data_IF_644373489505
#
_entry.id   IF_644373489505
#
_cell.length_a   1.000
_cell.length_b   1.000
_cell.length_c   1.000
_cell.angle_alpha   90.00
_cell.angle_beta   90.00
_cell.angle_gamma   90.00
#
_symmetry.space_group_name_H-M   'P 1'
#
loop_
_entity.id
_entity.type
_entity.pdbx_description
1 polymer ?
#
# COMPACT_ATOMS: atom_id res chain seq x y z
N UNK A 1 18.00 8.54 5.76
CA UNK A 1 16.61 8.96 6.31
C UNK A 1 15.97 9.88 6.15
N UNK A 2 15.16 10.39 5.22
CA UNK A 2 14.17 11.17 4.47
C UNK A 2 12.95 11.14 5.09
N UNK A 3 12.07 12.51 5.14
CA UNK A 3 11.01 12.50 5.90
C UNK A 3 9.93 12.98 4.26
N UNK A 4 8.91 12.26 4.20
CA UNK A 4 7.89 12.52 3.19
C UNK A 4 7.09 12.80 3.59
N UNK A 5 6.40 14.30 3.44
CA UNK A 5 5.20 14.71 4.02
C UNK A 5 3.75 14.36 3.43
N UNK A 6 2.99 13.71 3.96
CA UNK A 6 1.60 13.62 2.85
C UNK A 6 0.84 14.35 4.09
N UNK A 7 -0.95 14.68 3.03
CA UNK A 7 -1.69 15.40 3.61
C UNK A 7 -2.78 14.69 5.19
N UNK A 8 -2.24 13.33 5.19
CA UNK A 8 -2.40 12.59 6.23
C UNK A 8 -1.62 12.78 7.60
N UNK A 9 0.07 12.81 6.89
CA UNK A 9 0.94 12.95 7.78
C UNK A 9 2.18 12.27 7.16
N UNK A 10 3.88 12.24 7.79
CA UNK A 10 4.74 12.42 7.66
C UNK A 10 4.99 10.46 7.61
N UNK A 11 5.42 10.34 6.30
CA UNK A 11 6.30 8.72 6.57
C UNK A 11 7.98 8.86 6.47
N UNK A 12 8.57 8.33 7.30
CA UNK A 12 10.60 8.12 7.42
C UNK A 12 10.07 7.01 6.69
N UNK A 13 11.28 7.21 5.44
CA UNK A 13 12.02 5.93 4.98
C UNK A 13 13.48 6.26 4.49
N UNK A 14 14.42 5.43 3.29
CA UNK A 14 15.31 5.27 2.75
C UNK A 14 15.62 6.22 1.72
N UNK A 15 14.74 5.71 0.94
CA UNK A 15 14.64 6.65 0.12
C UNK A 15 13.07 6.99 -0.89
N UNK A 16 12.78 7.81 -1.53
CA UNK A 16 11.64 8.39 -2.68
C UNK A 16 11.57 7.99 -3.63
N UNK A 17 11.07 7.41 -4.97
CA UNK A 17 10.82 8.17 -5.98
C UNK A 17 9.20 8.67 -6.12
N UNK A 18 9.38 10.00 -6.58
CA UNK A 18 7.94 10.44 -6.61
C UNK A 18 7.07 10.34 -6.17
N UNK A 19 6.78 10.15 -4.28
CA UNK A 19 6.38 10.45 -3.57
C UNK A 19 6.02 8.73 -2.99
N UNK A 20 6.48 7.82 -3.44
CA UNK A 20 6.70 6.17 -3.24
C UNK A 20 7.59 6.14 -2.01
N UNK A 21 7.68 5.72 -0.72
CA UNK A 21 8.67 5.16 0.14
C UNK A 21 9.17 4.56 -0.46
N UNK A 22 10.56 3.87 -0.30
CA UNK A 22 11.41 2.92 -0.20
C UNK A 22 12.19 2.71 0.90
N UNK A 23 11.92 1.27 1.53
CA UNK A 23 12.35 0.87 2.54
C UNK A 23 12.02 2.24 3.86
N UNK A 24 10.57 2.00 4.27
CA UNK A 24 10.54 3.04 5.40
C UNK A 24 10.65 2.41 6.40
N UNK A 25 11.23 3.43 7.28
CA UNK A 25 12.16 2.88 8.97
C UNK A 25 11.74 1.95 9.54
N UNK A 26 9.65 2.07 9.34
CA UNK A 26 8.69 1.16 9.64
C UNK A 26 7.31 0.97 9.12
N UNK A 27 7.95 0.07 8.08
CA UNK A 27 6.66 -0.14 7.01
C UNK A 27 5.60 -0.58 8.34
N UNK A 28 4.59 -0.29 7.99
CA UNK A 28 3.30 -0.63 8.57
C UNK A 28 3.14 -2.18 9.16
N UNK A 29 3.23 -2.71 10.05
CA UNK A 29 3.13 -3.96 10.68
C UNK A 29 1.71 -4.05 11.39
N UNK A 30 1.09 -3.33 10.22
CA UNK A 30 -0.77 -3.91 10.54
C UNK A 30 -0.98 -5.07 10.66
N UNK A 31 -1.08 -5.88 11.71
CA UNK A 31 -1.39 -7.25 11.82
C UNK A 31 -2.62 -6.66 11.38
N UNK A 32 -3.94 -5.80 12.01
CA UNK A 32 -5.12 -5.33 11.98
C UNK A 32 -5.67 -3.95 11.40
N UNK A 33 -6.17 -3.72 10.65
CA UNK A 33 -6.29 -2.20 10.34
C UNK A 33 -7.93 -2.50 10.37
N UNK A 34 -8.80 -2.51 11.48
CA UNK A 34 -9.99 -2.14 12.07
C UNK A 34 -10.55 -1.22 10.72
N UNK A 35 -11.23 -1.50 9.76
CA UNK A 35 -11.99 -0.75 8.31
C UNK A 35 -12.81 0.66 8.92
N UNK A 36 -13.59 0.30 10.17
CA UNK A 36 -14.08 1.02 10.80
C UNK A 36 -13.71 2.30 11.10
N UNK A 37 -12.86 1.90 12.17
CA UNK A 37 -11.99 3.25 12.90
C UNK A 37 -10.89 3.69 11.89
N UNK A 38 -10.05 3.11 10.95
CA UNK A 38 -9.24 3.75 10.19
C UNK A 38 -9.05 5.25 9.89
N UNK A 39 -10.09 5.61 9.37
CA UNK A 39 -10.26 7.17 9.69
C UNK A 39 -10.10 7.85 10.60
N UNK A 40 -9.91 7.56 11.99
CA UNK A 40 -9.94 8.25 13.28
C UNK A 40 -8.34 8.08 13.68
N UNK A 41 -7.24 7.22 13.12
CA UNK A 41 -6.21 6.98 13.64
C UNK A 41 -4.99 7.42 12.23
N UNK A 42 -4.30 8.56 12.45
CA UNK A 42 -3.46 8.90 11.71
C UNK A 42 -2.97 7.86 11.15
N UNK A 43 -2.14 7.10 11.84
CA UNK A 43 -1.15 6.29 11.20
C UNK A 43 -1.17 5.44 10.42
N UNK A 44 -3.08 4.84 10.33
CA UNK A 44 -3.52 4.02 9.28
C UNK A 44 -4.01 4.77 8.29
N UNK A 45 -4.57 5.86 8.35
CA UNK A 45 -4.97 6.97 7.27
C UNK A 45 -3.67 7.05 6.56
N UNK A 46 -2.43 7.16 6.81
CA UNK A 46 -1.23 7.61 5.85
C UNK A 46 -0.69 6.44 4.83
N UNK A 47 -1.01 5.36 5.49
CA UNK A 47 -1.11 4.25 4.83
C UNK A 47 -2.27 3.62 4.22
N UNK A 48 -3.19 4.14 3.99
CA UNK A 48 -4.75 3.83 3.06
C UNK A 48 -4.21 4.36 1.71
N UNK A 49 -4.19 3.67 0.82
CA UNK A 49 -3.83 3.60 -0.82
C UNK A 49 -2.70 4.31 -1.22
N UNK A 50 -1.90 4.58 0.11
CA UNK A 50 -0.39 5.01 -0.18
C UNK A 50 0.47 3.59 -0.41
N UNK A 51 0.91 3.19 -1.56
CA UNK A 51 1.75 2.24 -1.28
C UNK A 51 3.06 2.58 -1.47
N UNK A 52 4.69 1.30 -1.05
CA UNK A 52 5.28 1.34 -0.42
C UNK A 52 6.60 0.19 -1.39
N UNK A 53 7.47 0.49 -1.27
CA UNK A 53 8.57 -0.22 -1.93
C UNK A 53 9.79 -0.71 -0.85
N UNK A 54 9.90 -1.84 -0.56
CA UNK A 54 11.01 -2.43 -0.07
C UNK A 54 11.85 -3.26 -0.84
N UNK A 55 13.34 -2.94 -0.99
CA UNK A 55 14.54 -3.91 -1.22
C UNK A 55 14.43 -4.95 -0.80
N UNK A 56 14.50 -6.22 -1.71
CA UNK A 56 15.31 -7.52 -1.17
C UNK A 56 16.35 -7.72 -1.99
N UNK A 57 16.51 -9.04 -1.93
CA UNK A 57 18.24 -9.03 -2.32
C UNK A 57 18.27 -9.07 -3.89
N UNK A 58 17.51 -9.44 -4.61
CA UNK A 58 17.19 -9.57 -6.11
C UNK A 58 16.53 -8.83 -6.35
N UNK A 59 15.88 -7.68 -5.89
CA UNK A 59 14.77 -6.37 -6.26
C UNK A 59 14.57 -5.82 -5.32
N UNK A 60 13.05 -5.62 -5.94
CA UNK A 60 12.14 -5.05 -5.00
C UNK A 60 10.67 -5.14 -4.95
N UNK A 61 10.04 -5.17 -3.92
CA UNK A 61 8.75 -5.33 -3.89
C UNK A 61 7.88 -4.48 -3.54
N UNK A 62 6.61 -4.25 -3.89
CA UNK A 62 5.57 -2.86 -3.73
C UNK A 62 4.34 -3.84 -2.82
N UNK A 63 3.83 -2.79 -1.66
CA UNK A 63 3.35 -3.24 -0.86
C UNK A 63 2.29 -2.24 -0.91
N UNK A 64 1.08 -2.25 -0.68
CA UNK A 64 -0.18 -1.85 -0.42
C UNK A 64 -1.64 -2.14 0.27
N UNK A 65 -1.96 -1.08 0.93
CA UNK A 65 -2.97 -1.36 1.36
C UNK A 65 -4.46 -1.14 0.73
N UNK A 66 -5.56 -1.76 0.42
CA UNK A 66 -6.18 -1.45 -0.66
C UNK A 66 -7.43 -1.12 0.49
N UNK A 67 -8.43 -0.02 -0.19
CA UNK A 67 -9.57 -0.10 1.12
C UNK A 67 -10.63 -1.31 1.04
N UNK A 68 -10.59 -2.54 0.82
CA UNK A 68 -10.91 -3.87 1.70
C UNK A 68 -9.83 -4.75 2.58
N UNK A 69 -9.16 -4.37 2.62
CA UNK A 69 -8.10 -5.10 3.08
C UNK A 69 -7.21 -4.88 4.76
N UNK A 70 -7.41 -5.67 5.49
CA UNK A 70 -7.04 -5.29 6.84
C UNK A 70 -5.41 -5.38 7.08
N UNK A 71 -4.52 -5.97 6.19
CA UNK A 71 -3.56 -5.98 6.32
C UNK A 71 -2.65 -4.95 4.89
N UNK A 72 -1.51 -4.83 5.07
CA UNK A 72 -0.51 -4.87 3.60
C UNK A 72 -0.18 -6.04 3.09
N UNK A 73 -0.75 -5.97 1.66
CA UNK A 73 -0.59 -7.12 0.93
C UNK A 73 0.40 -6.20 -0.18
N UNK A 74 1.33 -7.77 -0.48
CA UNK A 74 2.28 -7.83 -1.69
C UNK A 74 1.59 -7.52 -3.22
N UNK A 75 1.58 -6.34 -3.59
CA UNK A 75 1.22 -6.25 -5.31
C UNK A 75 1.92 -6.92 -5.83
N UNK A 76 3.34 -6.77 -5.86
CA UNK A 76 4.37 -7.58 -7.14
C UNK A 76 5.87 -7.01 -6.75
N UNK A 77 6.59 -8.06 -7.40
CA UNK A 77 8.12 -8.03 -7.61
C UNK A 77 8.46 -7.82 -8.57
N UNK A 78 9.75 -7.03 -8.28
CA UNK A 78 10.15 -6.02 -9.83
C UNK A 78 12.17 -6.27 -9.82
N UNK A 79 12.35 -5.89 -10.90
CA UNK A 79 14.20 -6.38 -10.90
C UNK A 79 14.30 -4.63 -10.44
N UNK A 80 13.70 -3.63 -10.24
CA UNK A 80 14.32 -2.08 -10.02
C UNK A 80 13.49 -1.50 -9.90
N UNK A 81 14.07 -0.22 -9.09
CA UNK A 81 13.11 0.93 -8.23
C UNK A 81 11.98 1.12 -8.93
N UNK A 82 12.65 1.89 -10.35
CA UNK A 82 12.22 2.61 -11.14
C UNK A 82 10.93 1.87 -11.79
N UNK A 83 10.75 0.20 -11.88
CA UNK A 83 9.90 -0.69 -12.42
C UNK A 83 8.41 -0.74 -11.64
N UNK A 84 9.27 -0.58 -9.88
CA UNK A 84 8.51 -1.05 -8.89
C UNK A 84 7.62 0.29 -9.00
N UNK A 85 8.03 1.87 -8.89
CA UNK A 85 8.05 2.61 -8.60
C UNK A 85 6.47 3.26 -10.20
N UNK A 86 6.88 3.18 -11.07
CA UNK A 86 5.87 3.29 -12.41
C UNK A 86 4.69 2.44 -12.20
N UNK A 87 4.99 1.14 -11.53
CA UNK A 87 3.82 0.22 -11.62
C UNK A 87 3.00 0.77 -10.29
N UNK A 88 3.47 1.16 -8.96
CA UNK A 88 3.03 1.55 -7.85
C UNK A 88 2.38 3.25 -8.44
N UNK A 89 2.68 4.34 -9.15
CA UNK A 89 1.97 5.19 -9.84
C UNK A 89 0.75 4.90 -10.54
N UNK A 90 0.89 3.74 -11.16
CA UNK A 90 -0.01 3.02 -11.97
C UNK A 90 -0.57 1.84 -11.93
N UNK A 91 -1.09 1.72 -11.04
CA UNK A 91 -1.09 0.00 -10.60
C UNK A 91 -2.65 -0.37 -11.80
N UNK A 92 -2.47 -1.52 -12.21
CA UNK A 92 -3.76 -2.04 -12.82
C UNK A 92 -5.10 -1.95 -12.30
N UNK A 93 -6.22 -1.60 -12.71
CA UNK A 93 -7.06 -1.57 -11.77
C UNK A 93 -7.14 -3.30 -11.38
N UNK A 94 -7.64 -3.30 -10.32
CA UNK A 94 -7.72 -4.89 -9.35
C UNK A 94 -8.88 -5.28 -9.93
N UNK A 95 -9.03 -6.39 -10.16
CA UNK A 95 -10.17 -7.18 -10.63
C UNK A 95 -11.00 -6.86 -9.72
N UNK A 96 -11.99 -5.48 -9.39
CA UNK A 96 -13.59 -5.45 -8.74
C UNK A 96 -13.80 -7.33 -8.20
N UNK A 97 -13.41 -7.41 -6.90
CA UNK A 97 -14.66 -8.74 -6.15
C UNK A 97 -15.75 -8.13 -6.80
N UNK A 98 -16.22 -8.72 -7.81
CA UNK A 98 -18.12 -8.66 -7.70
C UNK A 98 -18.13 -9.41 -6.47
N UNK A 99 -19.04 -8.58 -5.31
CA UNK A 99 -19.79 -8.58 -4.88
C UNK A 99 -20.76 -9.87 -5.37
N UNK A 100 -20.60 -10.77 -4.80
CA UNK A 100 -21.98 -11.83 -5.46
C UNK A 100 -22.88 -10.73 -5.14
N UNK A 101 -23.76 -10.52 -6.06
CA UNK A 101 -25.34 -9.86 -6.06
C UNK A 101 -26.02 -10.40 -5.67
N UNK A 102 -27.24 -9.83 -4.65
CA UNK A 102 -28.31 -10.98 -3.74
C UNK A 102 -28.81 -11.36 -5.21
N UNK A 103 -28.93 -11.17 -6.38
CA UNK A 103 -29.32 -12.04 -7.34
C UNK A 103 -29.33 -13.75 -7.35
N UNK A 104 -27.92 -14.11 -6.76
CA UNK A 104 -27.66 -15.46 -6.66
C UNK A 104 -27.57 -16.24 -5.65
N UNK A 105 -28.51 -15.44 -4.83
CA UNK A 105 -29.13 -16.28 -3.34
C UNK A 105 -30.43 -16.36 -3.49
N UNK A 106 -31.45 -16.28 -4.59
CA UNK A 106 -32.73 -17.12 -4.90
C UNK A 106 -32.41 -18.47 -5.42
N UNK A 107 -32.29 -19.69 -4.98
CA UNK A 107 -32.70 -20.97 -5.50
C UNK A 107 -33.50 -21.75 -4.75
#
# INVERSE_FOLDING_TARGET
MIKIDTPEGPIFAEAEIRGIPINPSQPPEMGFIDPTRRWQIQAERVWLMQPWIIEIGEGCEVFAIVQHQDSPRSWGKFATREAAAEFALNPPPLPVSIDPSDEDLNF
#
